data_IF_771045954295
#
_entry.id   IF_771045954295
#
_cell.length_a   1.000
_cell.length_b   1.000
_cell.length_c   1.000
_cell.angle_alpha   90.00
_cell.angle_beta   90.00
_cell.angle_gamma   90.00
#
_symmetry.space_group_name_H-M   'P 1'
#
loop_
_entity.id
_entity.type
_entity.pdbx_description
1 polymer ?
#
# COMPACT_ATOMS: atom_id res chain seq x y z
N UNK A 1 -5.53 -26.64 -82.72
CA UNK A 1 -7.60 -26.94 -82.20
C UNK A 1 -6.97 -26.81 -80.84
N UNK A 2 -7.24 -25.71 -80.35
CA UNK A 2 -7.71 -24.65 -80.03
C UNK A 2 -9.20 -24.49 -80.07
N UNK A 3 -9.76 -25.04 -79.22
CA UNK A 3 -10.78 -24.06 -78.84
C UNK A 3 -10.77 -23.50 -77.44
N UNK A 4 -10.21 -22.69 -76.81
CA UNK A 4 -10.87 -21.56 -75.35
C UNK A 4 -12.12 -21.20 -75.99
N UNK A 5 -13.12 -21.43 -74.96
CA UNK A 5 -14.52 -20.33 -74.92
C UNK A 5 -14.64 -20.96 -73.63
N UNK A 6 -14.41 -19.81 -72.53
CA UNK A 6 -15.34 -19.12 -72.59
C UNK A 6 -16.45 -19.09 -72.06
N UNK A 7 -16.30 -19.31 -70.63
CA UNK A 7 -18.20 -19.60 -70.15
C UNK A 7 -17.71 -18.28 -68.98
N UNK A 8 -17.50 -17.30 -68.95
CA UNK A 8 -17.49 -15.90 -68.20
C UNK A 8 -18.58 -16.28 -67.25
N UNK A 9 -18.66 -17.22 -66.10
CA UNK A 9 -19.81 -16.70 -65.26
C UNK A 9 -19.17 -15.60 -64.31
N UNK A 10 -19.85 -14.48 -64.53
CA UNK A 10 -20.23 -13.48 -64.01
C UNK A 10 -20.09 -13.31 -62.54
N UNK A 11 -18.79 -13.13 -61.90
CA UNK A 11 -18.32 -13.16 -60.69
C UNK A 11 -18.86 -11.81 -60.15
N UNK A 12 -20.16 -11.79 -59.59
CA UNK A 12 -20.46 -10.70 -59.15
C UNK A 12 -19.71 -9.99 -58.15
N UNK A 13 -18.84 -9.16 -57.41
CA UNK A 13 -18.17 -8.81 -56.40
C UNK A 13 -18.99 -8.40 -55.56
N UNK A 14 -20.00 -9.57 -54.64
CA UNK A 14 -20.31 -9.23 -53.06
C UNK A 14 -19.33 -8.19 -52.32
N UNK A 15 -19.40 -7.45 -52.40
CA UNK A 15 -18.63 -6.50 -51.58
C UNK A 15 -19.48 -6.32 -50.14
N UNK A 16 -19.04 -7.87 -49.51
CA UNK A 16 -19.77 -8.19 -48.33
C UNK A 16 -19.25 -6.91 -47.33
N UNK A 17 -19.86 -5.96 -46.90
CA UNK A 17 -19.30 -4.72 -46.09
C UNK A 17 -19.83 -5.65 -44.77
N UNK A 18 -19.02 -5.49 -43.85
CA UNK A 18 -18.80 -5.46 -42.17
C UNK A 18 -20.05 -5.18 -41.63
N UNK A 19 -21.20 -4.18 -42.16
CA UNK A 19 -22.23 -3.34 -41.96
C UNK A 19 -23.10 -4.04 -41.50
N UNK A 20 -23.58 -5.63 -42.50
CA UNK A 20 -24.48 -6.66 -42.74
C UNK A 20 -24.73 -7.63 -41.49
N UNK A 21 -23.31 -7.53 -41.38
CA UNK A 21 -22.97 -8.78 -39.97
C UNK A 21 -23.44 -8.13 -38.62
N UNK A 22 -22.91 -7.10 -38.57
CA UNK A 22 -22.97 -5.90 -37.29
C UNK A 22 -25.23 -6.32 -36.97
N UNK A 23 -25.95 -6.25 -38.39
CA UNK A 23 -27.51 -5.92 -38.27
C UNK A 23 -28.15 -7.47 -37.86
N UNK A 24 -27.51 -8.48 -38.42
CA UNK A 24 -27.79 -9.96 -38.32
C UNK A 24 -27.92 -10.70 -37.06
N UNK A 25 -26.73 -10.07 -36.49
CA UNK A 25 -26.33 -10.74 -34.61
C UNK A 25 -27.30 -10.10 -33.69
N UNK A 26 -28.22 -8.47 -33.90
CA UNK A 26 -28.47 -7.94 -33.36
C UNK A 26 -30.27 -9.08 -33.12
N UNK A 27 -30.46 -9.42 -34.34
CA UNK A 27 -31.96 -9.84 -34.51
C UNK A 27 -32.05 -11.29 -34.01
N UNK A 28 -30.70 -12.55 -34.64
CA UNK A 28 -30.45 -13.50 -33.58
C UNK A 28 -30.79 -13.36 -32.11
N UNK A 29 -29.92 -12.66 -31.18
CA UNK A 29 -30.27 -12.20 -30.00
C UNK A 29 -31.46 -12.31 -29.09
N UNK A 30 -32.39 -11.51 -30.01
CA UNK A 30 -33.97 -11.61 -29.80
C UNK A 30 -34.45 -13.25 -29.65
N UNK A 31 -33.95 -14.13 -30.93
CA UNK A 31 -34.19 -15.34 -31.05
C UNK A 31 -33.62 -16.21 -29.61
N UNK A 32 -32.81 -15.77 -29.18
CA UNK A 32 -31.86 -17.04 -28.08
C UNK A 32 -32.62 -16.78 -26.76
N UNK A 33 -33.34 -15.36 -26.69
CA UNK A 33 -34.14 -15.16 -25.57
C UNK A 33 -35.28 -15.93 -25.39
N UNK A 34 -35.75 -16.22 -26.75
CA UNK A 34 -37.32 -17.18 -26.27
C UNK A 34 -37.01 -18.50 -26.73
N UNK A 35 -35.79 -19.23 -26.28
CA UNK A 35 -35.71 -20.27 -26.36
C UNK A 35 -35.94 -20.98 -24.68
N UNK A 36 -36.72 -21.89 -24.44
CA UNK A 36 -37.15 -22.72 -23.04
C UNK A 36 -36.46 -22.52 -22.43
N UNK A 37 -34.76 -22.91 -22.70
CA UNK A 37 -33.47 -23.68 -21.85
C UNK A 37 -33.07 -22.20 -21.67
N UNK A 38 -32.75 -20.98 -22.21
CA UNK A 38 -32.72 -19.50 -21.63
C UNK A 38 -33.66 -19.19 -20.41
N UNK A 39 -34.70 -19.28 -20.74
CA UNK A 39 -35.69 -18.92 -19.84
C UNK A 39 -35.58 -19.51 -18.41
N UNK A 40 -34.99 -20.87 -18.52
CA UNK A 40 -35.02 -21.48 -17.26
C UNK A 40 -34.00 -21.22 -16.87
N UNK A 41 -32.29 -21.06 -17.24
CA UNK A 41 -31.41 -20.40 -16.77
C UNK A 41 -31.16 -19.16 -16.73
N UNK A 42 -31.90 -18.26 -17.21
CA UNK A 42 -31.43 -16.66 -16.95
C UNK A 42 -32.03 -16.72 -15.00
N UNK A 43 -32.91 -17.53 -14.25
CA UNK A 43 -32.54 -17.59 -12.90
C UNK A 43 -31.52 -17.45 -12.36
N UNK A 44 -30.75 -18.54 -13.03
CA UNK A 44 -29.69 -19.09 -12.76
C UNK A 44 -28.04 -18.48 -12.90
N UNK A 45 -28.29 -17.74 -14.27
CA UNK A 45 -26.97 -16.86 -14.33
C UNK A 45 -27.08 -15.76 -14.13
N UNK A 46 -28.17 -15.23 -13.33
CA UNK A 46 -28.41 -13.45 -12.64
C UNK A 46 -28.24 -13.89 -11.46
N UNK A 47 -28.25 -15.05 -10.58
CA UNK A 47 -28.01 -15.43 -9.42
C UNK A 47 -26.56 -15.66 -9.63
N UNK A 48 -26.08 -16.32 -10.24
CA UNK A 48 -24.45 -16.33 -10.42
C UNK A 48 -24.08 -14.88 -10.52
N UNK A 49 -23.93 -14.11 -11.05
CA UNK A 49 -24.09 -13.11 -11.07
C UNK A 49 -23.97 -11.93 -10.45
N UNK A 50 -24.62 -12.14 -9.48
CA UNK A 50 -25.27 -11.15 -8.09
C UNK A 50 -24.68 -12.08 -7.16
N UNK A 51 -23.64 -13.46 -7.10
CA UNK A 51 -23.45 -14.03 -5.93
C UNK A 51 -21.88 -13.57 -6.10
N UNK A 52 -21.01 -13.04 -7.16
CA UNK A 52 -20.05 -13.53 -8.26
C UNK A 52 -19.49 -11.29 -7.49
N UNK A 53 -20.85 -10.52 -7.90
CA UNK A 53 -20.58 -9.33 -7.61
C UNK A 53 -20.32 -9.33 -6.00
N UNK A 54 -21.41 -9.48 -5.33
CA UNK A 54 -21.28 -10.19 -3.67
C UNK A 54 -20.32 -10.24 -3.04
N UNK A 55 -19.75 -11.66 -4.01
CA UNK A 55 -18.04 -11.92 -3.45
C UNK A 55 -16.76 -10.51 -3.18
N UNK A 56 -17.04 -10.12 -4.24
CA UNK A 56 -16.08 -8.57 -4.77
C UNK A 56 -16.46 -7.73 -3.96
N UNK A 57 -17.59 -7.15 -3.56
CA UNK A 57 -17.91 -6.11 -2.60
C UNK A 57 -17.46 -6.66 -1.15
N UNK A 58 -17.76 -8.30 -0.80
CA UNK A 58 -17.55 -8.43 0.46
C UNK A 58 -16.15 -8.63 0.90
N UNK A 59 -15.27 -9.16 -0.43
CA UNK A 59 -13.75 -8.73 0.34
C UNK A 59 -13.33 -7.44 0.01
N UNK A 60 -13.87 -6.84 -0.85
CA UNK A 60 -13.40 -5.56 -0.82
C UNK A 60 -13.73 -4.32 0.67
N UNK A 61 -14.97 -4.73 1.09
CA UNK A 61 -15.20 -4.55 2.62
C UNK A 61 -14.50 -4.76 3.77
N UNK A 62 -13.87 -5.93 3.71
CA UNK A 62 -13.19 -6.61 4.48
C UNK A 62 -11.79 -5.62 4.91
N UNK A 63 -12.08 -4.84 5.81
CA UNK A 63 -10.74 -4.01 6.50
C UNK A 63 -10.02 -5.45 6.79
N UNK A 64 -8.79 -5.19 5.95
CA UNK A 64 -7.49 -5.80 6.41
C UNK A 64 -7.13 -5.60 8.17
N UNK A 65 -6.64 -6.72 8.64
CA UNK A 65 -6.31 -6.84 10.05
C UNK A 65 -5.19 -5.59 10.12
N UNK A 66 -5.14 -4.54 11.00
CA UNK A 66 -4.19 -3.68 10.90
C UNK A 66 -3.66 -4.10 11.88
N UNK A 67 -2.20 -3.99 12.33
CA UNK A 67 -1.83 -3.80 13.61
C UNK A 67 -0.69 -2.77 13.66
N UNK A 68 -0.25 -2.09 15.23
CA UNK A 68 0.33 -1.06 15.56
C UNK A 68 1.67 -1.51 15.39
N UNK A 69 2.47 -0.66 15.19
CA UNK A 69 3.95 -0.60 14.70
C UNK A 69 4.37 -0.35 15.82
N UNK A 70 4.08 0.76 16.50
CA UNK A 70 5.35 1.11 17.87
C UNK A 70 3.91 1.58 18.69
N UNK A 71 4.37 1.34 19.95
CA UNK A 71 3.42 1.91 20.50
C UNK A 71 4.57 3.08 21.46
N UNK A 72 3.06 3.85 22.05
CA UNK A 72 4.06 5.55 22.69
C UNK A 72 5.13 5.95 22.23
N UNK A 73 5.32 6.19 20.76
CA UNK A 73 6.16 7.30 19.87
C UNK A 73 5.52 8.36 20.74
N UNK A 74 6.40 9.41 20.38
CA UNK A 74 6.54 10.58 21.17
C UNK A 74 5.93 11.70 19.63
N UNK A 75 5.09 13.07 20.12
CA UNK A 75 4.28 12.99 18.31
C UNK A 75 5.41 13.58 17.52
N UNK A 76 6.51 13.93 17.77
CA UNK A 76 7.43 14.05 16.82
C UNK A 76 8.25 12.85 16.05
N UNK A 77 8.00 11.90 16.81
CA UNK A 77 8.31 9.91 16.10
C UNK A 77 7.33 10.02 15.38
N UNK A 78 6.28 9.98 15.71
CA UNK A 78 4.69 9.44 15.05
C UNK A 78 5.03 10.63 13.76
N UNK A 79 5.47 11.54 13.54
CA UNK A 79 5.51 12.57 12.15
C UNK A 79 6.01 12.29 11.26
N UNK A 80 7.52 11.77 12.08
CA UNK A 80 8.69 10.99 11.46
C UNK A 80 8.47 9.64 10.40
N UNK A 81 8.24 8.96 11.64
CA UNK A 81 7.28 7.36 11.19
C UNK A 81 6.17 7.52 9.72
N UNK A 82 5.44 8.64 10.45
CA UNK A 82 4.53 8.64 9.32
C UNK A 82 4.76 9.22 8.00
N UNK A 83 5.29 10.04 7.95
CA UNK A 83 6.02 10.46 6.75
C UNK A 83 7.03 9.54 6.10
N UNK A 84 7.99 9.01 6.32
CA UNK A 84 8.84 7.93 6.42
C UNK A 84 7.70 6.80 5.39
N UNK A 85 6.84 6.12 5.87
CA UNK A 85 5.75 5.39 5.50
C UNK A 85 5.24 5.65 4.35
N UNK A 86 4.39 7.00 4.72
CA UNK A 86 3.93 7.50 3.21
C UNK A 86 5.12 7.56 2.09
N UNK A 87 5.95 7.92 2.22
CA UNK A 87 6.87 8.21 0.93
C UNK A 87 7.45 7.13 0.51
N UNK A 88 7.27 5.63 1.06
CA UNK A 88 7.57 4.52 0.91
C UNK A 88 6.72 3.72 0.33
N UNK A 89 4.98 4.62 0.06
CA UNK A 89 3.82 4.36 -0.83
C UNK A 89 2.89 3.09 0.41
N UNK A 90 3.54 3.04 1.51
CA UNK A 90 2.41 2.02 2.68
C UNK A 90 1.31 2.95 2.76
N UNK A 91 0.19 2.00 2.81
CA UNK A 91 -1.01 2.59 3.68
C UNK A 91 -0.87 2.53 5.17
N UNK A 92 -0.72 4.35 6.09
CA UNK A 92 -0.12 4.26 7.15
C UNK A 92 -1.89 5.04 7.75
N UNK A 93 -2.11 4.71 8.34
CA UNK A 93 -3.40 5.17 9.59
C UNK A 93 -3.27 5.54 11.02
N UNK A 94 -3.82 6.23 12.04
CA UNK A 94 -3.94 6.34 12.98
C UNK A 94 -4.76 6.03 13.49
N UNK A 95 -4.87 5.25 14.17
CA UNK A 95 -5.53 4.60 15.41
C UNK A 95 -6.52 5.42 15.90
N UNK A 96 -7.47 6.35 15.99
CA UNK A 96 -8.46 7.63 16.62
C UNK A 96 -8.62 6.75 18.36
N UNK A 97 -8.63 5.57 18.51
CA UNK A 97 -8.82 4.88 20.03
C UNK A 97 -7.85 5.33 20.65
N UNK A 98 -6.65 4.91 19.86
CA UNK A 98 -5.20 4.63 20.72
C UNK A 98 -3.98 5.90 20.34
N UNK A 99 -4.01 6.74 19.18
CA UNK A 99 -3.35 7.55 18.54
C UNK A 99 -2.18 6.90 18.62
N UNK A 100 -2.00 5.21 17.86
CA UNK A 100 -0.83 4.82 17.60
C UNK A 100 -1.22 4.75 16.17
N UNK A 101 0.30 4.13 15.27
CA UNK A 101 0.51 4.54 13.84
C UNK A 101 0.01 2.59 13.46
N UNK A 102 -0.91 2.35 12.46
CA UNK A 102 -1.55 1.35 12.17
C UNK A 102 -1.06 0.69 10.60
N UNK A 103 -0.38 -0.12 10.44
CA UNK A 103 -0.18 -0.87 9.35
C UNK A 103 -1.06 -2.10 8.62
N UNK A 104 -1.15 -2.35 8.05
CA UNK A 104 -2.15 -3.98 7.25
C UNK A 104 -0.70 -4.34 7.99
N UNK A 105 -1.27 -5.85 8.55
CA UNK A 105 -0.73 -7.15 8.82
C UNK A 105 0.28 -7.70 8.07
N UNK A 106 -0.25 -7.32 6.79
CA UNK A 106 0.83 -7.83 5.41
C UNK A 106 2.05 -7.14 5.86
N UNK A 107 1.99 -6.08 5.26
CA UNK A 107 2.94 -4.97 5.24
C UNK A 107 3.58 -4.48 6.81
N UNK A 108 3.65 -5.25 7.98
CA UNK A 108 3.95 -4.71 9.28
C UNK A 108 5.81 -5.11 9.27
N UNK A 109 6.31 -6.32 8.67
CA UNK A 109 7.58 -6.39 8.53
C UNK A 109 8.45 -5.87 7.90
N UNK A 110 7.47 -5.60 6.21
CA UNK A 110 8.05 -4.26 5.22
C UNK A 110 8.53 -2.77 5.84
N UNK A 111 7.21 -2.53 6.64
CA UNK A 111 7.22 -1.00 7.14
C UNK A 111 8.33 -1.17 7.71
N UNK A 112 8.61 -2.39 8.70
CA UNK A 112 9.64 -2.34 9.96
C UNK A 112 10.78 -2.05 9.07
N UNK A 113 11.43 -2.86 8.60
CA UNK A 113 12.36 -2.96 7.09
C UNK A 113 12.82 -1.52 6.73
N UNK A 114 11.78 -0.92 6.31
CA UNK A 114 11.79 0.74 5.27
C UNK A 114 12.01 1.35 6.28
N UNK A 115 11.37 1.60 7.85
CA UNK A 115 12.10 2.37 8.71
C UNK A 115 13.17 2.07 9.50
N UNK A 116 13.86 0.90 9.66
CA UNK A 116 14.74 0.67 10.05
C UNK A 116 15.81 1.14 8.92
N UNK A 117 15.77 0.62 7.57
CA UNK A 117 16.68 1.12 6.83
C UNK A 117 17.05 2.82 6.86
N UNK A 118 16.17 3.42 7.15
CA UNK A 118 15.61 4.81 7.56
C UNK A 118 16.85 5.53 8.92
N UNK A 119 17.07 4.16 9.60
CA UNK A 119 17.18 5.16 11.03
C UNK A 119 16.81 5.24 11.67
N UNK A 120 14.59 4.83 11.54
CA UNK A 120 13.59 5.32 12.47
C UNK A 120 13.15 3.82 13.08
N UNK A 121 13.29 3.67 13.97
CA UNK A 121 13.02 5.14 15.38
C UNK A 121 13.94 5.38 15.93
N UNK A 122 15.02 6.53 16.01
CA UNK A 122 16.05 6.90 16.39
C UNK A 122 16.18 5.64 17.62
N UNK A 123 17.39 5.42 17.35
CA UNK A 123 17.93 4.54 18.88
C UNK A 123 18.12 5.58 19.61
N UNK A 124 16.98 5.70 20.63
CA UNK A 124 17.31 6.34 21.83
C UNK A 124 18.49 5.79 22.18
N UNK A 125 19.56 6.71 22.33
CA UNK A 125 20.97 6.26 23.03
C UNK A 125 20.49 5.48 24.66
N UNK A 126 20.46 4.39 24.55
CA UNK A 126 20.20 3.42 26.22
C UNK A 126 21.73 2.82 25.65
N UNK A 127 22.48 3.45 25.88
CA UNK A 127 23.93 2.88 26.37
C UNK A 127 23.96 3.93 27.55
N UNK A 128 23.17 4.37 28.41
CA UNK A 128 23.07 5.36 29.29
C UNK A 128 22.50 4.84 30.74
N UNK A 129 21.87 4.26 30.37
CA UNK A 129 20.27 3.71 31.28
C UNK A 129 20.99 2.66 32.62
N UNK A 130 21.56 1.88 31.69
CA UNK A 130 22.63 0.73 32.49
C UNK A 130 23.64 1.23 33.26
N UNK A 131 24.05 2.75 33.20
CA UNK A 131 25.51 3.01 34.18
C UNK A 131 24.57 3.73 35.82
N UNK A 132 23.60 4.27 35.66
CA UNK A 132 22.67 4.57 36.97
C UNK A 132 22.40 3.59 37.80
N UNK A 133 22.07 3.01 38.30
CA UNK A 133 22.13 1.42 38.41
C UNK A 133 23.46 0.80 39.08
N UNK A 134 24.71 1.63 39.32
CA UNK A 134 25.42 1.18 39.90
C UNK A 134 25.31 1.55 41.34
N UNK A 135 25.75 0.88 42.38
CA UNK A 135 25.49 1.57 44.02
C UNK A 135 26.34 2.53 44.33
N UNK A 136 25.88 3.48 44.69
CA UNK A 136 26.67 4.72 45.08
C UNK A 136 27.54 4.40 46.64
N UNK A 137 28.83 4.28 46.11
CA UNK A 137 29.85 4.48 47.23
C UNK A 137 31.18 4.40 46.69
N UNK A 138 31.69 5.73 46.68
CA UNK A 138 32.98 6.05 46.47
C UNK A 138 33.83 6.24 45.38
N UNK A 139 33.61 7.13 44.49
CA UNK A 139 34.83 7.69 43.50
C UNK A 139 34.72 8.59 43.53
N UNK A 140 35.67 9.78 43.32
CA UNK A 140 36.37 11.03 42.93
C UNK A 140 35.95 10.51 41.09
N UNK A 141 35.95 9.32 40.79
CA UNK A 141 35.86 8.90 39.33
C UNK A 141 34.63 9.53 39.24
N UNK A 142 33.65 9.18 39.67
CA UNK A 142 31.83 9.54 39.27
C UNK A 142 31.91 11.32 39.18
N UNK A 143 32.99 11.99 39.63
CA UNK A 143 32.90 13.26 39.95
C UNK A 143 33.44 13.69 38.64
N UNK A 144 34.32 13.34 38.27
CA UNK A 144 35.44 13.70 37.02
C UNK A 144 34.66 13.23 35.74
N UNK A 145 33.86 11.94 35.84
CA UNK A 145 32.61 11.71 34.52
C UNK A 145 31.62 12.91 34.50
N UNK A 146 30.95 13.05 35.59
CA UNK A 146 30.00 14.33 35.54
C UNK A 146 29.92 15.48 35.09
N UNK A 147 31.57 16.09 35.41
CA UNK A 147 32.09 17.27 35.19
C UNK A 147 32.64 16.93 33.55
N UNK A 148 32.77 15.99 33.25
CA UNK A 148 33.21 15.65 31.55
C UNK A 148 32.23 16.08 31.11
N UNK A 149 31.32 15.22 31.41
CA UNK A 149 29.68 14.71 30.83
C UNK A 149 29.12 16.28 30.42
N UNK A 150 29.33 17.27 31.65
CA UNK A 150 28.20 18.61 31.55
C UNK A 150 29.35 19.40 30.53
N UNK A 151 30.39 19.29 30.81
CA UNK A 151 31.46 19.97 29.60
C UNK A 151 30.91 19.32 28.07
N UNK A 152 30.84 18.11 27.65
CA UNK A 152 30.67 17.80 26.72
C UNK A 152 28.98 18.28 26.11
N UNK A 153 28.59 18.60 27.24
CA UNK A 153 26.52 18.92 26.96
C UNK A 153 27.02 19.98 26.63
N UNK A 154 27.64 21.08 27.60
CA UNK A 154 27.92 23.00 26.98
C UNK A 154 28.26 22.58 25.65
N UNK A 155 29.43 22.06 24.92
CA UNK A 155 29.76 22.25 24.00
C UNK A 155 28.93 21.63 22.75
N UNK A 156 28.01 20.34 22.95
CA UNK A 156 27.25 20.17 21.78
C UNK A 156 25.92 20.84 22.00
N UNK A 157 25.71 21.41 23.05
CA UNK A 157 24.51 22.63 22.41
C UNK A 157 25.60 23.99 22.25
N UNK A 158 26.56 24.42 22.39
CA UNK A 158 27.39 25.40 21.56
C UNK A 158 27.40 25.15 19.95
N UNK A 159 28.01 24.17 19.65
CA UNK A 159 27.85 23.44 18.23
C UNK A 159 26.08 23.46 17.42
N UNK A 160 25.01 23.09 17.71
CA UNK A 160 23.95 23.00 17.97
C UNK A 160 23.61 24.83 17.57
N UNK A 161 23.76 25.55 18.56
CA UNK A 161 23.51 26.91 18.52
C UNK A 161 24.42 27.48 16.67
N UNK A 162 25.42 27.00 17.09
CA UNK A 162 26.13 27.56 15.55
C UNK A 162 25.59 26.89 14.27
N UNK A 163 25.41 25.53 14.28
CA UNK A 163 24.65 24.96 13.43
C UNK A 163 23.29 25.60 13.04
N UNK A 164 22.53 26.21 14.04
CA UNK A 164 21.20 26.72 14.21
C UNK A 164 21.00 27.95 13.18
N UNK A 165 22.36 28.90 13.25
CA UNK A 165 22.93 29.84 12.62
C UNK A 165 23.09 29.57 11.06
N UNK A 166 23.59 28.68 11.21
CA UNK A 166 24.23 28.41 9.47
C UNK A 166 23.07 27.90 8.66
N UNK A 167 21.87 27.06 9.10
CA UNK A 167 20.85 27.00 8.58
C UNK A 167 19.67 27.53 8.56
N UNK A 168 20.01 29.32 8.81
CA UNK A 168 19.11 30.01 9.17
C UNK A 168 19.71 31.67 7.88
#
# INVERSE_FOLDING_TARGET
MSDTSTNAVNVVPQQTGLISTVGSSFRQANNFYRQPGIQRALPSIAAAIVAILGIIIFTTLQTPDRTTLFASLSESEKSRVFDALKNSGMDVQIDPATGELTVPVNDYHTAKLNLAAQGIPMQAAEGYGTLDNMPMGTSKSLENLKIKQSLEYELARSIGEIETISNA
#
